data_IF_260047040440
#
_entry.id   IF_260047040440
#
_cell.length_a   1.000
_cell.length_b   1.000
_cell.length_c   1.000
_cell.angle_alpha   90.00
_cell.angle_beta   90.00
_cell.angle_gamma   90.00
#
_symmetry.space_group_name_H-M   'P 1'
#
loop_
_entity.id
_entity.type
_entity.pdbx_description
1 polymer ?
#
# COMPACT_ATOMS: atom_id res chain seq x y z
N UNK A 1 -29.83 23.83 -106.74
CA UNK A 1 -29.15 22.44 -105.98
C UNK A 1 -29.90 21.38 -106.46
N UNK A 2 -29.45 20.67 -107.10
CA UNK A 2 -29.75 18.80 -107.51
C UNK A 2 -30.74 18.14 -106.45
N UNK A 3 -31.17 16.80 -107.13
CA UNK A 3 -31.68 16.15 -106.10
C UNK A 3 -30.19 15.47 -105.38
N UNK A 4 -29.52 15.15 -105.78
CA UNK A 4 -28.31 14.24 -105.77
C UNK A 4 -27.32 15.69 -104.85
N UNK A 5 -27.48 16.63 -104.72
CA UNK A 5 -26.43 17.39 -104.22
C UNK A 5 -27.31 17.56 -102.36
N UNK A 6 -28.67 17.61 -102.60
CA UNK A 6 -29.62 17.34 -101.20
C UNK A 6 -28.45 16.42 -100.41
N UNK A 7 -28.63 15.19 -101.38
CA UNK A 7 -28.44 13.66 -100.89
C UNK A 7 -27.18 13.36 -100.21
N UNK A 8 -26.15 14.40 -101.10
CA UNK A 8 -24.77 14.53 -100.75
C UNK A 8 -24.45 15.44 -99.42
N UNK A 9 -25.15 16.37 -99.14
CA UNK A 9 -24.98 17.57 -97.97
C UNK A 9 -25.77 16.86 -96.91
N UNK A 10 -26.91 15.61 -97.04
CA UNK A 10 -27.82 14.57 -95.98
C UNK A 10 -26.33 13.40 -95.56
N UNK A 11 -26.04 13.21 -96.11
CA UNK A 11 -24.86 12.00 -96.17
C UNK A 11 -23.56 12.83 -95.37
N UNK A 12 -23.01 13.97 -95.55
CA UNK A 12 -22.22 15.05 -94.97
C UNK A 12 -22.22 14.86 -93.45
N UNK A 13 -23.56 15.38 -92.95
CA UNK A 13 -24.22 15.79 -92.14
C UNK A 13 -24.33 14.43 -91.25
N UNK A 14 -24.31 13.45 -91.66
CA UNK A 14 -24.54 12.44 -90.91
C UNK A 14 -23.28 11.61 -91.17
N UNK A 15 -22.35 11.53 -91.86
CA UNK A 15 -20.83 11.62 -91.10
C UNK A 15 -20.51 12.49 -90.21
N UNK A 16 -20.61 13.59 -89.88
CA UNK A 16 -20.20 14.38 -88.98
C UNK A 16 -20.99 13.63 -87.96
N UNK A 17 -22.84 14.03 -88.00
CA UNK A 17 -23.07 13.39 -86.68
C UNK A 17 -22.56 11.70 -86.06
N UNK A 18 -22.45 10.95 -86.79
CA UNK A 18 -22.01 9.71 -86.53
C UNK A 18 -20.26 9.73 -85.93
N UNK A 19 -19.39 10.81 -86.52
CA UNK A 19 -18.25 11.10 -85.52
C UNK A 19 -18.18 11.71 -84.63
N UNK A 20 -19.40 12.99 -84.52
CA UNK A 20 -19.48 13.39 -82.76
C UNK A 20 -19.57 11.98 -81.56
N UNK A 21 -20.49 11.47 -82.25
CA UNK A 21 -21.45 10.03 -81.70
C UNK A 21 -20.63 9.25 -81.06
N UNK A 22 -19.16 8.99 -82.16
CA UNK A 22 -17.84 8.19 -81.62
C UNK A 22 -17.31 8.70 -80.69
N UNK A 23 -17.25 10.09 -80.61
CA UNK A 23 -16.59 10.85 -79.43
C UNK A 23 -17.21 10.74 -77.84
N UNK A 24 -18.17 10.95 -78.62
CA UNK A 24 -19.35 11.36 -77.13
C UNK A 24 -19.15 9.49 -76.55
N UNK A 25 -19.35 8.42 -77.24
CA UNK A 25 -19.07 7.10 -76.65
C UNK A 25 -18.13 6.69 -75.83
N UNK A 26 -16.59 7.09 -76.65
CA UNK A 26 -15.08 7.27 -76.26
C UNK A 26 -15.35 8.00 -74.95
N UNK A 27 -15.47 9.44 -74.96
CA UNK A 27 -15.60 10.03 -73.81
C UNK A 27 -16.60 9.42 -72.43
N UNK A 28 -17.69 9.11 -72.47
CA UNK A 28 -18.24 8.25 -71.67
C UNK A 28 -17.57 6.73 -71.13
N UNK A 29 -16.89 6.50 -72.10
CA UNK A 29 -16.39 4.62 -71.80
C UNK A 29 -15.11 5.17 -71.01
N UNK A 30 -14.35 5.90 -71.26
CA UNK A 30 -13.38 6.72 -70.33
C UNK A 30 -13.48 7.40 -69.04
N UNK A 31 -14.84 7.69 -69.06
CA UNK A 31 -15.48 8.24 -67.52
C UNK A 31 -16.03 7.17 -66.55
N UNK A 32 -16.46 6.17 -67.43
CA UNK A 32 -17.13 4.87 -67.18
C UNK A 32 -16.10 4.43 -66.20
N UNK A 33 -14.67 4.15 -66.81
CA UNK A 33 -13.82 3.47 -66.46
C UNK A 33 -13.23 4.06 -64.61
N UNK A 34 -12.78 5.47 -65.12
CA UNK A 34 -12.63 6.26 -63.85
C UNK A 34 -13.33 6.15 -62.85
N UNK A 35 -14.82 6.10 -63.22
CA UNK A 35 -15.59 5.96 -62.05
C UNK A 35 -15.57 4.79 -61.45
N UNK A 36 -15.82 3.69 -62.47
CA UNK A 36 -15.25 2.59 -61.54
C UNK A 36 -13.63 1.82 -61.15
N UNK A 37 -12.69 2.47 -61.46
CA UNK A 37 -11.83 2.45 -60.88
C UNK A 37 -11.87 3.36 -59.30
N UNK A 38 -12.36 4.36 -59.13
CA UNK A 38 -13.10 4.82 -57.68
C UNK A 38 -13.88 4.31 -57.08
N UNK A 39 -14.52 3.64 -57.29
CA UNK A 39 -15.89 2.28 -56.96
C UNK A 39 -14.65 1.57 -56.27
N UNK A 40 -13.59 0.84 -57.01
CA UNK A 40 -12.33 0.16 -56.46
C UNK A 40 -11.33 0.15 -55.20
N UNK A 41 -11.11 1.27 -55.33
CA UNK A 41 -10.60 1.99 -54.31
C UNK A 41 -11.83 2.37 -52.98
N UNK A 42 -12.62 2.86 -53.32
CA UNK A 42 -13.55 2.87 -51.89
C UNK A 42 -13.62 1.78 -51.23
N UNK A 43 -14.15 0.79 -52.29
CA UNK A 43 -14.05 -0.88 -51.70
C UNK A 43 -13.20 -1.35 -50.75
N UNK A 44 -12.12 -1.22 -51.38
CA UNK A 44 -10.82 -1.74 -50.69
C UNK A 44 -10.51 -0.45 -49.39
N UNK A 45 -10.85 0.59 -49.32
CA UNK A 45 -10.47 1.80 -48.65
C UNK A 45 -11.51 1.27 -47.23
N UNK A 46 -12.81 0.87 -47.24
CA UNK A 46 -13.99 0.57 -46.78
C UNK A 46 -13.67 -0.81 -45.78
N UNK A 47 -12.99 -1.99 -46.68
CA UNK A 47 -12.31 -3.14 -45.92
C UNK A 47 -11.86 -3.07 -45.23
N UNK A 48 -10.62 -1.66 -45.37
CA UNK A 48 -9.67 -1.98 -44.38
C UNK A 48 -10.03 -1.13 -43.25
N UNK A 49 -10.44 0.04 -43.51
CA UNK A 49 -10.96 0.77 -42.15
C UNK A 49 -12.08 0.04 -41.11
N UNK A 50 -12.80 -0.73 -41.72
CA UNK A 50 -13.52 -2.34 -41.64
C UNK A 50 -12.75 -3.17 -40.76
N UNK A 51 -11.82 -3.63 -41.47
CA UNK A 51 -10.64 -4.59 -40.43
C UNK A 51 -9.95 -3.50 -39.49
N UNK A 52 -9.72 -2.51 -39.57
CA UNK A 52 -8.75 -1.78 -38.53
C UNK A 52 -10.03 -1.59 -37.38
N UNK A 53 -11.53 -1.56 -37.41
CA UNK A 53 -12.25 -1.23 -36.55
C UNK A 53 -12.51 -2.79 -36.03
N UNK A 54 -12.35 -3.66 -36.24
CA UNK A 54 -12.30 -4.90 -35.24
C UNK A 54 -11.39 -5.57 -35.17
N UNK A 55 -9.84 -4.60 -35.10
CA UNK A 55 -8.46 -5.07 -34.40
C UNK A 55 -8.60 -3.80 -33.42
N UNK A 56 -9.04 -2.91 -33.74
CA UNK A 56 -9.21 -1.85 -32.33
C UNK A 56 -10.08 -2.01 -31.16
N UNK A 57 -11.97 -3.10 -31.58
CA UNK A 57 -12.72 -3.51 -30.87
C UNK A 57 -11.93 -4.95 -29.96
N UNK A 58 -11.18 -5.44 -31.00
CA UNK A 58 -10.35 -6.44 -30.32
C UNK A 58 -9.42 -6.49 -28.89
N UNK A 59 -8.85 -5.58 -28.97
CA UNK A 59 -7.70 -4.79 -28.38
C UNK A 59 -8.68 -4.15 -27.10
N UNK A 60 -9.51 -3.26 -27.55
CA UNK A 60 -10.23 -2.64 -26.40
C UNK A 60 -10.77 -3.74 -25.43
N UNK A 61 -11.51 -4.99 -26.04
CA UNK A 61 -12.08 -5.98 -25.10
C UNK A 61 -10.98 -6.54 -23.86
N UNK A 62 -9.67 -6.89 -24.86
CA UNK A 62 -8.84 -7.55 -24.06
C UNK A 62 -8.23 -6.42 -23.09
N UNK A 63 -8.27 -4.79 -22.85
CA UNK A 63 -8.16 -4.41 -22.12
C UNK A 63 -9.23 -4.44 -21.40
N UNK A 64 -10.55 -4.36 -21.57
CA UNK A 64 -11.40 -4.33 -20.41
C UNK A 64 -11.25 -4.89 -19.86
N UNK A 65 -11.27 -6.10 -20.32
CA UNK A 65 -11.25 -7.66 -19.27
C UNK A 65 -9.81 -7.72 -18.43
N UNK A 66 -8.60 -6.96 -18.71
CA UNK A 66 -7.45 -7.12 -17.85
C UNK A 66 -7.72 -6.31 -17.03
N UNK A 67 -8.07 -4.86 -17.35
CA UNK A 67 -8.70 -3.87 -16.14
C UNK A 67 -9.56 -4.38 -15.65
N UNK A 68 -10.48 -5.07 -15.75
CA UNK A 68 -11.42 -5.77 -14.68
C UNK A 68 -10.81 -6.91 -13.35
N UNK A 69 -10.11 -8.18 -14.29
CA UNK A 69 -9.12 -8.74 -13.17
C UNK A 69 -8.05 -8.06 -12.62
N UNK A 70 -7.39 -7.24 -12.75
CA UNK A 70 -6.53 -6.44 -11.97
C UNK A 70 -7.27 -5.39 -11.04
N UNK A 71 -8.45 -5.17 -11.05
CA UNK A 71 -9.58 -4.35 -10.04
C UNK A 71 -9.58 -5.43 -9.28
N UNK A 72 -10.55 -6.68 -9.52
CA UNK A 72 -10.58 -7.73 -8.96
C UNK A 72 -9.67 -7.96 -7.33
N UNK A 73 -8.23 -8.45 -8.40
CA UNK A 73 -7.02 -8.46 -7.51
C UNK A 73 -6.69 -7.68 -6.61
N UNK A 74 -6.83 -5.87 -7.10
CA UNK A 74 -6.64 -4.99 -6.11
C UNK A 74 -7.65 -5.21 -4.64
N UNK A 75 -8.78 -5.32 -5.58
CA UNK A 75 -10.44 -5.23 -3.71
C UNK A 75 -9.65 -7.05 -3.21
N UNK A 76 -9.37 -8.05 -3.72
CA UNK A 76 -9.51 -8.65 -2.37
C UNK A 76 -8.21 -8.32 -1.50
N UNK A 77 -7.61 -8.28 -2.18
CA UNK A 77 -5.68 -7.65 -1.41
C UNK A 77 -5.97 -6.37 -0.45
N UNK A 78 -7.31 -5.08 -1.12
CA UNK A 78 -8.06 -4.09 -0.09
C UNK A 78 -8.57 -4.70 1.31
N UNK A 79 -9.37 -6.06 1.16
CA UNK A 79 -10.16 -7.03 2.20
C UNK A 79 -9.32 -7.64 3.32
N UNK A 80 -8.08 -8.16 2.31
CA UNK A 80 -6.89 -8.37 3.22
C UNK A 80 -6.44 -7.66 4.11
N UNK A 81 -5.76 -6.73 3.84
CA UNK A 81 -5.68 -5.54 4.30
C UNK A 81 -6.38 -5.02 5.63
N UNK A 82 -7.38 -5.12 5.46
CA UNK A 82 -8.40 -4.55 5.92
C UNK A 82 -8.48 -5.12 7.41
N UNK A 83 -8.56 -6.46 6.98
CA UNK A 83 -8.98 -7.52 8.15
C UNK A 83 -7.44 -7.74 8.35
N UNK A 84 -6.01 -7.39 8.39
CA UNK A 84 -4.88 -7.52 8.99
C UNK A 84 -5.10 -6.33 9.86
N UNK A 85 -5.73 -5.19 9.44
CA UNK A 85 -5.92 -3.77 10.33
C UNK A 85 -6.19 -3.98 11.35
N UNK A 86 -7.67 -4.17 11.26
CA UNK A 86 -8.49 -4.78 12.31
C UNK A 86 -7.67 -5.69 13.18
N UNK A 87 -6.84 -6.57 12.98
CA UNK A 87 -7.06 -8.01 13.98
C UNK A 87 -5.65 -7.04 14.80
N UNK A 88 -4.90 -6.11 13.82
CA UNK A 88 -3.91 -5.22 14.65
C UNK A 88 -4.40 -4.12 15.90
N UNK A 89 -5.39 -3.58 15.30
CA UNK A 89 -6.49 -2.84 16.22
C UNK A 89 -6.15 -3.26 17.46
N UNK A 90 -6.96 -4.69 17.92
CA UNK A 90 -7.40 -5.07 18.90
C UNK A 90 -6.81 -6.09 19.36
N UNK A 91 -4.90 -6.36 18.89
CA UNK A 91 -4.10 -6.49 19.60
C UNK A 91 -3.63 -5.50 20.67
N UNK A 92 -3.46 -4.40 20.14
CA UNK A 92 -2.97 -3.03 20.21
C UNK A 92 -3.40 -3.21 21.11
N UNK A 93 -5.39 -2.60 21.63
CA UNK A 93 -5.99 -2.54 22.05
C UNK A 93 -6.06 -3.21 23.59
N UNK A 94 -5.71 -4.30 23.48
CA UNK A 94 -5.31 -5.59 24.48
C UNK A 94 -4.16 -5.24 25.29
N UNK A 95 -3.12 -4.97 23.88
CA UNK A 95 -1.52 -4.59 24.80
C UNK A 95 -1.91 -3.25 25.82
N UNK A 96 -2.56 -2.29 25.39
CA UNK A 96 -2.74 -1.08 25.97
C UNK A 96 -3.74 -1.44 27.44
N UNK A 97 -4.05 -2.41 27.72
CA UNK A 97 -5.16 -3.19 28.91
C UNK A 97 -4.62 -3.68 29.92
N UNK A 98 -3.60 -4.26 29.00
CA UNK A 98 -2.39 -5.25 29.96
C UNK A 98 -1.76 -4.34 30.74
N UNK A 99 -1.15 -3.16 29.77
CA UNK A 99 -0.41 -2.52 30.13
C UNK A 99 -0.72 -1.38 31.47
N UNK A 100 -1.92 -0.76 30.78
CA UNK A 100 -2.36 0.01 32.23
C UNK A 100 -2.87 -0.63 33.33
N UNK A 101 -2.91 -2.04 33.16
CA UNK A 101 -3.20 -2.98 34.66
C UNK A 101 -2.18 -3.02 35.40
N UNK A 102 -0.79 -3.40 34.54
CA UNK A 102 0.50 -3.11 34.93
C UNK A 102 0.84 -2.16 35.92
N UNK A 103 0.72 -0.95 35.23
CA UNK A 103 0.71 0.42 35.84
C UNK A 103 0.36 0.26 36.85
N UNK A 104 -1.06 0.23 37.21
CA UNK A 104 -2.25 0.05 38.53
C UNK A 104 -1.49 -0.71 39.20
N UNK A 105 -0.84 -1.72 39.21
CA UNK A 105 -0.33 -2.63 39.91
C UNK A 105 0.99 -2.37 40.88
N UNK A 106 2.14 -1.69 40.37
CA UNK A 106 3.33 -1.22 40.04
C UNK A 106 2.78 0.09 41.14
N UNK A 107 1.79 0.85 41.11
CA UNK A 107 1.57 2.33 41.80
C UNK A 107 0.63 1.67 43.61
N UNK A 108 0.13 0.16 43.14
CA UNK A 108 -0.27 -0.25 44.22
C UNK A 108 1.22 -0.63 45.35
N UNK A 109 1.90 -1.59 44.56
CA UNK A 109 2.76 -1.79 45.24
C UNK A 109 4.09 -1.22 45.80
N UNK A 110 4.12 0.01 45.12
CA UNK A 110 5.23 1.29 45.38
C UNK A 110 4.60 2.05 46.82
N UNK A 111 2.93 2.28 46.47
CA UNK A 111 2.37 2.33 47.97
C UNK A 111 2.23 2.18 49.18
N UNK A 112 2.12 0.32 48.93
CA UNK A 112 2.62 -0.45 49.61
C UNK A 112 3.91 -0.53 50.55
N UNK A 113 5.06 -0.48 49.33
CA UNK A 113 6.53 -0.28 49.47
C UNK A 113 6.95 0.84 50.86
N UNK A 114 6.32 1.79 50.36
CA UNK A 114 6.30 3.14 50.56
C UNK A 114 5.56 3.13 52.40
N UNK A 115 4.55 2.64 52.72
CA UNK A 115 4.30 1.95 53.89
C UNK A 115 4.79 1.14 54.92
N UNK A 116 5.66 0.31 54.20
CA UNK A 116 5.71 -0.69 55.03
C UNK A 116 7.51 0.17 55.26
N UNK A 117 7.95 0.84 54.33
CA UNK A 117 9.06 1.35 54.84
C UNK A 117 9.11 2.91 56.06
N UNK A 118 7.73 3.40 55.95
CA UNK A 118 7.78 4.26 57.23
C UNK A 118 7.27 3.54 58.32
N UNK A 119 6.53 2.10 58.44
CA UNK A 119 6.68 1.16 59.37
C UNK A 119 7.72 0.77 60.12
N UNK A 120 8.94 0.40 59.34
CA UNK A 120 10.25 0.17 59.51
C UNK A 120 11.14 1.23 60.52
N UNK A 121 10.87 2.40 60.09
CA UNK A 121 11.64 3.33 60.67
C UNK A 121 10.63 3.72 61.97
N UNK A 122 9.23 3.54 62.13
CA UNK A 122 8.65 3.88 62.73
C UNK A 122 8.86 2.89 64.19
N UNK A 123 9.00 1.61 63.55
CA UNK A 123 9.34 0.64 65.00
C UNK A 123 10.76 0.56 64.82
N UNK A 124 11.82 0.80 64.70
CA UNK A 124 13.13 1.07 64.92
C UNK A 124 13.28 2.27 65.48
N UNK A 125 12.72 3.35 65.49
CA UNK A 125 12.68 4.59 66.58
C UNK A 125 12.11 4.27 67.64
N UNK A 126 10.70 3.40 67.81
CA UNK A 126 10.37 2.85 69.03
C UNK A 126 11.78 2.01 70.05
N UNK A 127 12.07 1.26 68.95
CA UNK A 127 13.20 0.32 69.52
C UNK A 127 14.54 1.46 70.08
N UNK A 128 14.76 1.96 69.29
CA UNK A 128 15.49 3.04 70.02
C UNK A 128 15.34 3.50 71.51
N UNK A 129 14.33 3.98 70.85
CA UNK A 129 14.44 4.43 72.62
C UNK A 129 14.03 3.33 73.77
N UNK A 130 13.59 2.73 73.87
CA UNK A 130 13.83 1.68 74.70
C UNK A 130 14.54 0.83 75.48
N UNK A 131 15.75 1.07 74.52
CA UNK A 131 16.99 0.50 74.36
C UNK A 131 17.52 1.62 75.47
N UNK A 132 17.65 2.82 74.85
CA UNK A 132 18.42 4.17 75.56
C UNK A 132 17.20 4.38 76.95
N UNK A 133 16.38 3.84 76.84
CA UNK A 133 15.42 4.59 78.23
C UNK A 133 16.12 3.04 79.61
N UNK A 134 16.99 2.00 79.41
CA UNK A 134 17.32 1.25 80.30
C UNK A 134 18.96 1.80 80.14
N UNK A 135 19.58 2.73 79.59
CA UNK A 135 21.39 2.91 79.40
C UNK A 135 21.54 2.45 78.11
N UNK A 136 20.91 1.21 77.68
CA UNK A 136 21.56 0.80 76.47
C UNK A 136 22.45 1.63 75.25
N UNK A 137 23.25 1.22 74.23
CA UNK A 137 22.87 2.26 73.20
C UNK A 137 22.53 1.24 71.47
N UNK A 138 21.84 1.63 71.55
CA UNK A 138 20.86 1.58 69.89
C UNK A 138 21.88 1.43 69.03
N UNK A 139 21.68 0.76 67.77
CA UNK A 139 21.76 0.65 66.13
C UNK A 139 20.80 0.39 65.10
N UNK A 140 20.24 1.36 64.65
CA UNK A 140 19.72 1.75 63.32
C UNK A 140 20.22 0.04 62.11
N UNK A 141 18.80 -0.58 62.41
CA UNK A 141 18.80 -1.17 61.40
C UNK A 141 17.80 -1.48 60.18
N UNK A 142 18.08 -1.27 58.88
CA UNK A 142 16.89 -1.13 58.05
C UNK A 142 17.04 -1.87 57.02
N UNK A 143 15.94 -2.79 56.93
CA UNK A 143 15.91 -3.72 55.48
C UNK A 143 16.22 -3.01 54.44
N UNK A 144 17.06 -3.55 53.45
CA UNK A 144 17.75 -3.17 52.45
C UNK A 144 17.87 -4.25 51.66
N UNK A 145 17.62 -4.55 50.59
CA UNK A 145 16.94 -5.89 49.09
C UNK A 145 18.03 -5.32 48.51
N UNK A 146 19.13 -4.93 48.14
CA UNK A 146 19.91 -4.87 47.38
C UNK A 146 19.84 -6.14 46.07
N UNK A 147 20.32 -7.32 46.71
CA UNK A 147 20.20 -8.36 45.78
C UNK A 147 18.37 -8.79 44.92
N UNK A 148 17.47 -8.35 45.58
CA UNK A 148 16.36 -8.09 45.42
C UNK A 148 16.43 -6.98 44.08
N UNK A 149 16.71 -6.09 44.11
CA UNK A 149 16.99 -4.81 43.30
C UNK A 149 17.39 -5.12 42.07
N UNK A 150 18.76 -5.80 42.39
CA UNK A 150 20.19 -5.84 41.33
C UNK A 150 19.23 -7.32 40.34
N UNK A 151 18.17 -8.08 40.85
CA UNK A 151 17.22 -9.16 40.10
C UNK A 151 15.98 -8.43 39.71
N UNK A 152 15.62 -7.78 40.06
CA UNK A 152 14.11 -6.75 39.25
C UNK A 152 15.01 -6.21 38.01
N UNK A 153 16.06 -5.71 38.24
CA UNK A 153 17.31 -4.65 36.64
C UNK A 153 17.29 -5.64 35.42
N UNK A 154 18.08 -6.71 36.14
CA UNK A 154 17.99 -7.80 35.36
C UNK A 154 17.00 -8.30 34.84
N UNK A 155 15.81 -8.45 35.44
CA UNK A 155 14.79 -9.45 34.84
C UNK A 155 13.78 -8.44 33.96
N UNK A 156 13.94 -6.71 33.82
CA UNK A 156 13.69 -5.91 32.96
C UNK A 156 14.71 -5.76 31.92
N UNK A 157 16.00 -6.09 32.17
CA UNK A 157 16.82 -5.49 31.12
C UNK A 157 16.32 -6.64 30.18
N UNK A 158 16.11 -8.42 30.19
CA UNK A 158 15.95 -9.31 30.03
C UNK A 158 14.75 -9.14 29.27
N UNK A 159 13.74 -8.70 29.71
CA UNK A 159 12.64 -8.12 29.26
C UNK A 159 12.58 -7.64 27.45
N UNK A 160 13.38 -6.43 27.94
CA UNK A 160 13.32 -5.37 26.76
C UNK A 160 14.36 -6.01 25.37
N UNK A 161 15.11 -7.17 25.59
CA UNK A 161 16.45 -7.73 25.11
C UNK A 161 15.45 -8.88 23.93
N UNK A 162 14.42 -9.33 25.18
CA UNK A 162 13.57 -10.40 24.33
C UNK A 162 12.14 -9.88 23.52
N UNK A 163 12.11 -8.81 23.51
CA UNK A 163 11.16 -7.54 22.88
C UNK A 163 12.06 -7.39 21.51
N UNK A 164 13.14 -6.98 21.84
CA UNK A 164 13.89 -6.25 20.83
C UNK A 164 14.09 -7.59 19.73
N UNK A 165 14.70 -8.96 19.95
CA UNK A 165 14.58 -9.93 19.20
C UNK A 165 13.15 -10.07 18.42
N UNK A 166 11.92 -9.88 18.84
CA UNK A 166 10.53 -10.10 17.76
C UNK A 166 10.81 -9.03 16.79
N UNK A 167 11.81 -8.05 16.75
CA UNK A 167 11.63 -7.09 15.44
C UNK A 167 12.59 -7.81 14.49
N UNK A 168 12.94 -9.13 14.17
CA UNK A 168 14.07 -9.32 13.49
C UNK A 168 15.16 -9.22 12.89
N UNK A 169 15.70 -9.35 11.85
CA UNK A 169 17.07 -8.64 11.63
C UNK A 169 17.07 -8.51 10.30
N UNK A 170 17.90 -7.60 9.50
CA UNK A 170 18.19 -6.96 8.06
C UNK A 170 17.74 -6.13 7.63
N UNK A 171 16.99 -4.92 8.51
CA UNK A 171 16.48 -3.75 8.60
C UNK A 171 17.31 -2.99 8.77
N UNK A 172 17.41 -1.52 8.50
CA UNK A 172 18.11 -0.69 8.73
C UNK A 172 16.99 -0.24 10.54
N UNK A 173 16.11 -0.25 10.16
CA UNK A 173 15.07 0.25 11.55
C UNK A 173 15.17 -0.81 12.63
N UNK A 174 15.03 -2.43 11.96
CA UNK A 174 15.60 -3.23 13.18
C UNK A 174 16.41 -3.68 13.85
N UNK A 175 17.60 -2.77 13.02
CA UNK A 175 18.81 -3.00 13.76
C UNK A 175 19.04 -1.52 14.64
N UNK A 176 18.62 -0.51 14.08
CA UNK A 176 18.51 0.91 15.32
C UNK A 176 17.86 -0.07 16.14
N UNK A 177 16.44 -0.70 16.73
CA UNK A 177 15.51 -0.92 17.65
C UNK A 177 16.89 -2.14 18.35
N UNK A 178 17.36 -2.95 18.21
CA UNK A 178 18.16 -3.78 18.80
C UNK A 178 19.40 -3.20 19.78
N UNK A 179 19.70 -1.99 18.52
CA UNK A 179 20.76 -0.92 19.61
C UNK A 179 20.30 -0.58 20.56
N UNK A 180 19.08 0.00 20.34
CA UNK A 180 18.58 0.99 21.30
C UNK A 180 18.06 0.19 22.57
N UNK A 181 17.69 -1.11 22.28
CA UNK A 181 16.95 -2.02 23.28
C UNK A 181 18.52 -2.51 23.84
N UNK A 182 19.35 -2.64 23.64
CA UNK A 182 20.55 -2.94 23.94
C UNK A 182 21.34 -2.33 24.96
N UNK A 183 21.47 -0.77 24.65
CA UNK A 183 21.67 0.46 25.57
C UNK A 183 20.48 0.23 26.68
N UNK A 184 19.03 0.46 26.56
CA UNK A 184 18.51 0.18 27.44
C UNK A 184 18.76 -0.34 28.40
N UNK A 185 18.42 -1.79 27.73
CA UNK A 185 19.05 -3.19 28.83
C UNK A 185 19.69 -3.05 29.86
N UNK A 186 21.26 -2.54 29.25
CA UNK A 186 22.47 -2.04 29.75
C UNK A 186 22.24 -1.00 30.42
N UNK A 187 21.92 0.12 30.90
CA UNK A 187 20.97 1.57 32.16
C UNK A 187 19.98 0.23 32.98
N UNK A 188 19.06 -0.59 32.57
CA UNK A 188 18.51 -1.03 33.54
C UNK A 188 19.56 -2.23 34.27
N UNK A 189 20.18 -2.34 34.11
CA UNK A 189 21.02 -3.07 34.91
C UNK A 189 22.16 -2.54 35.52
N UNK A 190 22.61 -1.58 35.23
CA UNK A 190 23.30 0.03 35.99
C UNK A 190 22.52 0.81 36.97
N UNK A 191 21.40 -0.03 37.05
CA UNK A 191 19.97 0.77 38.23
C UNK A 191 20.17 2.12 37.99
N UNK A 192 19.75 2.47 37.24
CA UNK A 192 19.74 4.24 36.71
C UNK A 192 18.64 5.10 37.74
N UNK A 193 18.66 5.63 38.53
CA UNK A 193 18.17 6.50 39.54
C UNK A 193 16.96 6.85 38.68
N UNK A 194 15.26 6.45 38.79
CA UNK A 194 14.41 6.89 38.68
C UNK A 194 14.31 8.38 39.53
#
# INVERSE_FOLDING_TARGET
>A
MTALDKQALRISELEELNELLREKVKKLESDLWDKEQLRQVYSEKSLNLDSKVRELEARNQKDFVWRGREISRLNDEVDELKEKLEAAEQANKLAQEATEKLVQERIALVAENTALKKSEVEFNEYCRRECEDVGDTWVDDFTETPATDAFLAEVRAQGVEMFSEKFGGGTLLSNMVKEVAADFAAKLRKGVAQ
#
